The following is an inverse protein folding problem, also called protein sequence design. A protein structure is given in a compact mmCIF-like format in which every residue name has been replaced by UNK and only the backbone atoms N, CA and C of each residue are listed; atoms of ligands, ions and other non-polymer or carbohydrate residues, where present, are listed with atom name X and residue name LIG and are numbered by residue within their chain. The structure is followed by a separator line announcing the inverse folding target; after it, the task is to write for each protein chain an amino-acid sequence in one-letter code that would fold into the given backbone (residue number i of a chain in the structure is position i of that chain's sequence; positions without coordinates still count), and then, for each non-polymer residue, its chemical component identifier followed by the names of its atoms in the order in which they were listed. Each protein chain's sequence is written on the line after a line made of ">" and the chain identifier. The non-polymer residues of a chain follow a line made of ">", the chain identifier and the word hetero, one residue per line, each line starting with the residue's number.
data_IF_628251207595
#
_entry.id   IF_628251207595
#
_cell.length_a   1.000
_cell.length_b   1.000
_cell.length_c   1.000
_cell.angle_alpha   90.00
_cell.angle_beta   90.00
_cell.angle_gamma   90.00
#
_symmetry.space_group_name_H-M   'P 1'
#
loop_
_entity.id
_entity.type
_entity.pdbx_description
1 polymer ?
#
# COMPACT_ATOMS: atom_id res chain seq x y z
N UNK A 1 -0.54 3.78 14.46
CA UNK A 1 0.79 3.20 12.88
C UNK A 1 2.28 3.54 13.40
N UNK A 2 3.44 3.52 13.32
CA UNK A 2 4.42 4.12 13.64
C UNK A 2 5.36 3.78 12.16
N UNK A 3 6.10 4.86 11.91
CA UNK A 3 6.98 4.27 11.04
C UNK A 3 7.80 3.09 11.54
N UNK A 4 8.18 1.94 10.88
CA UNK A 4 8.72 1.14 10.90
C UNK A 4 10.14 1.16 9.73
N UNK A 5 10.18 1.55 8.70
CA UNK A 5 11.19 1.18 7.49
C UNK A 5 11.16 2.30 6.47
N UNK A 6 12.15 3.33 5.91
CA UNK A 6 11.87 4.07 4.62
C UNK A 6 12.50 3.35 3.83
N UNK A 7 12.27 2.75 2.87
CA UNK A 7 12.73 1.75 1.21
C UNK A 7 12.56 3.02 0.28
N UNK A 8 13.85 3.39 -0.15
CA UNK A 8 14.74 4.05 -1.16
C UNK A 8 14.88 3.25 -2.67
N UNK A 9 14.40 3.70 -3.84
CA UNK A 9 15.06 3.23 -5.13
C UNK A 9 14.75 4.00 -6.08
N UNK A 10 15.97 3.80 -6.71
CA UNK A 10 16.42 5.15 -7.84
C UNK A 10 15.40 6.44 -7.34
N UNK A 11 16.36 6.81 -6.62
CA UNK A 11 15.44 8.29 -5.88
C UNK A 11 16.69 9.10 -4.97
N UNK A 12 17.60 10.03 -5.90
CA UNK A 12 18.90 10.88 -5.97
C UNK A 12 20.06 9.69 -5.80
N UNK A 13 20.68 10.24 -4.57
CA UNK A 13 21.80 9.11 -4.19
C UNK A 13 21.58 7.91 -4.22
N UNK A 14 20.42 7.35 -3.80
CA UNK A 14 19.63 5.65 -3.67
C UNK A 14 19.42 5.11 -4.82
N UNK A 15 20.34 4.52 -5.89
CA UNK A 15 20.06 3.93 -7.24
C UNK A 15 19.66 3.19 -6.93
N UNK A 16 20.03 2.28 -5.85
CA UNK A 16 19.55 0.27 -5.65
C UNK A 16 18.78 0.73 -4.60
N UNK A 17 17.69 -0.12 -4.63
CA UNK A 17 16.59 -0.58 -2.90
C UNK A 17 17.88 -0.29 -1.78
N UNK A 18 17.25 0.79 -0.89
CA UNK A 18 18.30 1.14 0.17
C UNK A 18 17.24 0.88 0.79
N UNK A 19 17.20 0.20 2.69
CA UNK A 19 15.99 -0.02 3.63
C UNK A 19 16.71 0.65 4.58
N UNK A 20 16.12 1.76 5.46
CA UNK A 20 16.25 2.26 6.25
C UNK A 20 15.02 1.84 7.91
N UNK A 21 15.96 1.10 8.64
CA UNK A 21 14.92 0.74 9.97
C UNK A 21 14.45 1.92 10.57
N UNK A 22 13.71 2.33 10.83
CA UNK A 22 13.42 3.67 12.03
C UNK A 22 12.96 2.99 13.27
N UNK A 23 13.15 3.32 14.75
CA UNK A 23 12.42 2.76 16.12
C UNK A 23 12.19 4.63 16.48
N UNK A 24 11.79 4.42 18.05
CA UNK A 24 11.44 5.19 18.71
C UNK A 24 11.98 6.54 18.65
N UNK A 25 13.66 6.16 18.68
CA UNK A 25 14.72 7.24 18.14
C UNK A 25 15.53 7.13 17.54
N UNK A 26 15.69 7.65 16.34
CA UNK A 26 16.74 7.08 15.27
C UNK A 26 17.90 8.61 14.80
N UNK A 27 18.71 8.64 14.76
CA UNK A 27 19.68 9.51 14.55
C UNK A 27 20.47 8.86 13.49
N UNK A 28 20.30 10.01 12.66
CA UNK A 28 21.05 9.90 10.97
C UNK A 28 22.67 10.28 11.33
N UNK A 29 23.43 10.37 10.75
CA UNK A 29 24.89 10.64 11.19
C UNK A 29 25.44 10.42 9.93
N UNK A 30 26.20 11.39 9.68
CA UNK A 30 26.97 11.11 8.31
C UNK A 30 27.86 12.41 7.71
N UNK A 31 28.74 12.31 7.00
CA UNK A 31 29.49 13.69 6.19
C UNK A 31 27.68 14.67 5.39
N UNK A 32 28.27 15.76 5.20
CA UNK A 32 27.30 16.38 4.17
C UNK A 32 26.97 15.72 3.14
N UNK A 33 25.86 16.07 2.34
CA UNK A 33 25.60 14.96 1.04
C UNK A 33 25.69 13.57 0.75
N UNK A 34 25.87 12.98 2.32
CA UNK A 34 25.63 11.54 2.77
C UNK A 34 23.83 11.05 2.31
N UNK A 35 23.03 12.13 2.19
CA UNK A 35 22.03 11.19 1.84
C UNK A 35 20.99 11.30 3.31
N UNK A 36 21.62 11.89 3.97
CA UNK A 36 20.96 12.12 5.76
C UNK A 36 19.39 12.81 5.32
N UNK A 37 19.08 14.21 4.88
CA UNK A 37 18.45 15.15 4.05
C UNK A 37 17.21 14.16 3.25
N UNK A 38 18.02 13.92 2.63
CA UNK A 38 17.11 12.68 1.90
C UNK A 38 15.98 11.70 1.60
N UNK A 39 16.62 11.09 3.30
CA UNK A 39 15.67 10.26 3.64
C UNK A 39 14.79 11.06 3.79
N UNK A 40 14.82 12.10 5.23
CA UNK A 40 13.71 13.16 5.44
C UNK A 40 12.67 13.50 4.25
N UNK A 41 13.30 13.88 3.24
CA UNK A 41 12.63 14.94 2.58
C UNK A 41 11.66 13.74 1.46
N UNK A 42 12.33 12.30 1.59
CA UNK A 42 11.45 11.20 0.83
C UNK A 42 10.63 10.84 2.09
N UNK A 43 10.26 10.75 3.53
CA UNK A 43 9.16 10.67 4.07
C UNK A 43 8.32 12.34 3.45
N UNK A 44 9.03 13.19 3.53
CA UNK A 44 8.01 14.42 3.50
C UNK A 44 6.97 14.61 1.74
N UNK A 45 7.56 13.65 0.66
CA UNK A 45 7.35 13.40 -0.09
C UNK A 45 6.31 12.53 -0.16
N UNK A 46 6.48 11.35 0.23
CA UNK A 46 5.76 10.01 0.99
C UNK A 46 4.06 10.61 1.63
N UNK A 47 4.60 11.69 2.90
CA UNK A 47 3.26 11.84 3.15
C UNK A 47 2.20 13.09 2.19
N UNK A 48 3.16 13.67 1.48
CA UNK A 48 2.65 14.73 0.25
C UNK A 48 2.56 15.92 1.07
N UNK A 49 3.58 16.27 2.03
CA UNK A 49 4.08 17.82 2.59
C UNK A 49 4.57 18.57 0.76
N UNK A 50 5.22 17.72 0.51
CA UNK A 50 5.87 18.38 -0.91
C UNK A 50 5.64 17.67 -1.76
N UNK A 51 6.13 18.14 -3.31
CA UNK A 51 6.08 17.22 -4.49
C UNK A 51 7.35 17.19 -5.30
N UNK A 52 8.15 16.15 -6.01
CA UNK A 52 9.31 15.49 -6.25
C UNK A 52 9.41 16.08 -7.33
N UNK A 53 10.52 16.42 -7.77
CA UNK A 53 11.08 17.07 -9.02
C UNK A 53 11.50 16.03 -10.20
N UNK A 54 11.80 16.64 -11.31
CA UNK A 54 12.55 15.94 -12.31
C UNK A 54 14.07 15.52 -11.64
N UNK A 55 14.73 16.24 -10.74
CA UNK A 55 16.10 16.29 -10.40
C UNK A 55 15.92 15.23 -9.37
N UNK A 56 15.06 14.93 -8.64
CA UNK A 56 14.71 13.73 -7.51
C UNK A 56 15.12 12.23 -8.04
N UNK A 57 14.97 11.71 -9.25
CA UNK A 57 15.50 10.96 -10.24
C UNK A 57 17.26 10.22 -10.08
N UNK A 58 17.18 9.15 -9.42
CA UNK A 58 18.91 8.73 -9.57
C UNK A 58 19.14 9.07 -11.16
N UNK A 59 20.54 10.02 -11.15
CA UNK A 59 21.46 9.81 -12.01
C UNK A 59 22.06 8.68 -12.67
N UNK A 60 21.45 7.90 -13.95
CA UNK A 60 21.90 6.53 -14.26
C UNK A 60 20.74 5.84 -14.31
N UNK A 61 20.26 6.13 -13.44
CA UNK A 61 18.40 5.13 -13.40
C UNK A 61 17.54 5.48 -14.32
N UNK A 62 16.12 4.40 -14.10
CA UNK A 62 14.78 4.80 -15.08
C UNK A 62 14.16 5.98 -13.77
N UNK A 63 14.14 7.13 -14.74
CA UNK A 63 13.54 8.04 -13.84
C UNK A 63 12.03 8.40 -14.17
N UNK A 64 11.32 6.69 -14.52
CA UNK A 64 10.21 6.21 -14.89
C UNK A 64 9.46 5.52 -13.57
N UNK A 65 10.49 4.94 -13.01
CA UNK A 65 10.47 4.42 -11.84
C UNK A 65 11.04 4.65 -10.26
N UNK A 66 10.75 5.34 -10.02
CA UNK A 66 11.64 6.13 -8.44
C UNK A 66 10.35 6.22 -7.42
N UNK A 67 10.74 4.64 -6.19
CA UNK A 67 9.96 4.23 -5.73
C UNK A 67 10.74 4.53 -4.66
N UNK A 68 9.36 5.12 -3.39
CA UNK A 68 9.29 5.44 -2.22
C UNK A 68 8.14 4.32 -1.27
N UNK A 69 9.06 3.63 -0.21
CA UNK A 69 8.58 3.02 0.52
C UNK A 69 8.15 3.38 1.89
N UNK A 70 7.01 2.87 2.16
CA UNK A 70 6.91 3.27 3.96
C UNK A 70 6.63 2.22 4.92
N UNK A 71 7.12 1.49 5.53
CA UNK A 71 6.62 0.30 6.40
C UNK A 71 5.81 0.63 7.81
N UNK A 72 5.26 0.35 7.73
CA UNK A 72 4.28 1.04 9.20
C UNK A 72 4.02 -0.46 9.97
N UNK A 73 3.98 -0.11 11.32
CA UNK A 73 4.02 -1.12 12.46
C UNK A 73 2.72 -0.50 13.36
N UNK A 74 2.53 -0.95 14.35
CA UNK A 74 1.49 -0.74 15.41
C UNK A 74 0.30 -0.06 15.10
N UNK A 75 0.12 -0.99 14.41
CA UNK A 75 -1.48 -0.97 12.90
C UNK A 75 -2.64 -0.62 14.29
N UNK A 76 -3.84 0.33 13.66
CA UNK A 76 -4.82 0.13 14.06
C UNK A 76 -5.60 -1.06 14.05
N UNK A 77 -6.32 -1.86 14.70
CA UNK A 77 -6.96 -2.72 15.62
C UNK A 77 -8.01 -3.08 14.45
N UNK A 78 -8.44 -2.17 13.78
CA UNK A 78 -9.82 -2.43 12.92
C UNK A 78 -9.94 -0.59 12.43
N UNK A 79 -10.30 -0.84 11.38
CA UNK A 79 -10.56 0.43 10.14
C UNK A 79 -11.94 0.19 9.38
N UNK A 80 -12.65 1.24 8.94
CA UNK A 80 -13.47 1.09 7.92
C UNK A 80 -12.86 1.21 6.37
N UNK A 81 -12.60 0.83 5.60
CA UNK A 81 -11.70 0.92 4.61
C UNK A 81 -12.42 1.28 3.41
N UNK A 82 -13.74 0.71 3.29
CA UNK A 82 -14.30 1.19 2.29
C UNK A 82 -16.28 1.27 3.06
N UNK A 83 -16.95 0.22 2.11
CA UNK A 83 -18.57 0.45 2.28
C UNK A 83 -18.91 -0.42 3.52
N UNK A 84 -19.56 0.10 4.51
CA UNK A 84 -20.35 -0.78 5.25
C UNK A 84 -19.55 -1.02 7.01
N UNK A 85 -18.70 -1.71 7.08
CA UNK A 85 -18.12 -2.06 7.93
C UNK A 85 -16.69 -2.38 8.14
N UNK A 86 -16.26 -2.70 9.38
CA UNK A 86 -14.84 -2.50 10.15
C UNK A 86 -14.43 -3.70 10.23
N UNK A 87 -12.83 -3.59 9.51
CA UNK A 87 -12.25 -4.71 9.38
C UNK A 87 -10.74 -4.60 10.08
N UNK A 88 -10.17 -5.52 9.37
CA UNK A 88 -8.74 -5.08 9.86
C UNK A 88 -7.76 -5.41 8.84
N UNK A 89 -7.07 -4.87 8.43
CA UNK A 89 -5.68 -4.99 7.35
C UNK A 89 -5.16 -6.33 7.26
N UNK A 90 -4.79 -7.18 7.95
CA UNK A 90 -4.84 -8.34 7.99
C UNK A 90 -5.93 -9.65 7.18
N UNK A 91 -7.14 -9.29 7.76
CA UNK A 91 -8.33 -9.93 6.89
C UNK A 91 -8.61 -9.67 5.47
N UNK A 92 -8.31 -8.81 5.48
CA UNK A 92 -7.99 -7.91 3.95
C UNK A 92 -6.99 -7.99 3.31
N UNK A 93 -6.03 -9.02 3.67
CA UNK A 93 -4.79 -9.29 3.08
C UNK A 93 -3.78 -8.10 2.39
N UNK A 94 -3.78 -6.99 3.17
CA UNK A 94 -2.98 -5.80 2.79
C UNK A 94 -1.47 -5.76 3.81
N UNK A 95 -0.94 -6.56 4.45
CA UNK A 95 0.14 -6.85 5.24
C UNK A 95 0.90 -7.62 4.85
N UNK A 96 2.21 -7.66 4.86
CA UNK A 96 3.29 -8.30 4.06
C UNK A 96 3.81 -9.14 5.36
N UNK A 97 4.87 -9.90 4.78
CA UNK A 97 5.01 -11.54 5.64
C UNK A 97 5.34 -11.01 6.83
N UNK A 98 5.63 -9.36 7.26
CA UNK A 98 5.69 -9.52 8.73
C UNK A 98 5.00 -9.02 9.32
N UNK A 99 4.06 -9.12 9.11
CA UNK A 99 2.36 -8.44 9.67
C UNK A 99 2.34 -6.89 9.64
N UNK A 100 3.04 -6.26 9.09
CA UNK A 100 3.31 -4.85 9.15
C UNK A 100 2.57 -4.28 7.63
N UNK A 101 1.96 -2.85 7.56
CA UNK A 101 1.30 -2.50 6.48
C UNK A 101 2.65 -1.56 5.71
N UNK A 102 2.91 -2.14 4.64
CA UNK A 102 4.28 -1.76 3.17
C UNK A 102 3.76 -0.80 2.42
N UNK A 103 3.88 0.25 2.28
CA UNK A 103 3.16 0.90 1.38
C UNK A 103 4.49 1.48 0.31
N UNK A 104 4.18 1.43 -1.01
CA UNK A 104 5.02 1.52 -2.28
C UNK A 104 4.07 2.98 -2.57
N UNK A 105 5.15 4.21 -2.86
CA UNK A 105 4.33 5.15 -4.44
C UNK A 105 5.71 5.17 -5.40
N UNK A 106 5.22 4.63 -6.40
CA UNK A 106 5.91 5.06 -7.30
C UNK A 106 5.83 6.10 -8.29
N UNK A 107 6.77 7.14 -8.54
CA UNK A 107 6.58 8.25 -9.33
C UNK A 107 7.60 7.65 -10.64
N UNK A 108 7.21 8.57 -11.66
CA UNK A 108 7.41 8.87 -12.74
C UNK A 108 7.58 10.41 -12.95
N UNK A 109 9.48 10.58 -12.96
CA UNK A 109 9.89 11.88 -12.54
C UNK A 109 10.13 12.08 -13.68
N UNK A 110 10.30 11.51 -15.05
CA UNK A 110 10.78 11.72 -16.48
C UNK A 110 10.06 13.40 -17.05
N UNK A 111 9.14 13.65 -16.52
CA UNK A 111 8.59 14.74 -16.77
C UNK A 111 8.56 16.11 -16.15
N UNK A 112 9.20 17.41 -16.62
CA UNK A 112 8.53 18.44 -16.00
C UNK A 112 7.72 18.70 -14.60
N UNK A 113 6.77 17.95 -15.01
CA UNK A 113 5.26 18.27 -14.37
C UNK A 113 4.81 16.37 -14.12
N UNK A 114 5.99 15.93 -12.62
CA UNK A 114 5.41 14.64 -12.85
C UNK A 114 3.92 14.42 -12.29
N UNK A 115 3.34 13.00 -13.01
CA UNK A 115 1.92 12.70 -12.53
C UNK A 115 1.61 12.47 -11.10
N UNK A 116 0.94 11.71 -10.35
CA UNK A 116 0.42 11.23 -8.98
C UNK A 116 1.13 10.13 -9.08
N UNK A 117 1.86 9.57 -7.89
CA UNK A 117 2.32 8.51 -7.67
C UNK A 117 1.27 7.56 -8.07
N UNK A 118 1.69 6.03 -8.55
CA UNK A 118 0.72 5.02 -8.41
C UNK A 118 1.32 4.49 -6.76
N UNK A 119 0.04 3.97 -6.35
CA UNK A 119 0.51 4.01 -4.79
C UNK A 119 -0.30 2.31 -4.64
N UNK A 120 0.60 1.32 -4.14
CA UNK A 120 0.29 -0.02 -3.56
C UNK A 120 0.40 -0.19 -2.52
N UNK A 121 0.17 -1.36 -1.65
CA UNK A 121 0.31 -2.11 -0.46
C UNK A 121 1.59 -3.29 -0.85
N UNK A 122 1.94 -3.14 -0.16
CA UNK A 122 2.88 -4.87 -0.70
C UNK A 122 2.72 -6.12 0.46
N UNK A 123 1.91 -6.92 -0.11
CA UNK A 123 1.41 -7.15 1.09
C UNK A 123 1.06 -8.70 0.41
N UNK A 124 1.02 -10.03 1.79
CA UNK A 124 0.31 -10.88 1.16
C UNK A 124 -1.13 -11.49 0.92
N UNK A 125 -0.97 -11.11 -0.58
CA UNK A 125 -2.07 -11.27 -1.12
C UNK A 125 -2.72 -12.15 -1.96
N UNK A 126 -4.27 -13.28 -1.77
CA UNK A 126 -4.61 -13.91 -2.93
C UNK A 126 -4.18 -13.92 -4.74
N UNK A 127 -3.79 -14.97 -4.73
CA UNK A 127 -3.41 -15.32 -6.23
C UNK A 127 -4.05 -15.70 -6.78
N UNK A 128 -5.26 -16.53 -6.42
CA UNK A 128 -6.07 -17.69 -7.24
C UNK A 128 -7.13 -16.89 -7.75
N UNK A 129 -7.41 -17.22 -8.71
CA UNK A 129 -8.17 -16.58 -10.32
C UNK A 129 -9.55 -15.88 -9.79
N UNK A 130 -10.35 -17.02 -8.39
CA UNK A 130 -11.78 -16.28 -8.61
C UNK A 130 -11.59 -15.18 -7.70
N UNK A 131 -10.54 -14.98 -7.03
CA UNK A 131 -10.49 -14.32 -5.67
C UNK A 131 -9.60 -12.82 -6.11
N UNK A 132 -8.37 -13.12 -7.53
CA UNK A 132 -7.68 -11.69 -7.69
C UNK A 132 -8.52 -10.52 -8.03
N UNK A 133 -8.01 -9.49 -7.20
CA UNK A 133 -8.86 -8.06 -7.82
C UNK A 133 -9.58 -7.84 -6.89
N UNK A 134 -9.91 -9.00 -6.03
CA UNK A 134 -11.47 -8.85 -5.41
C UNK A 134 -11.48 -7.69 -4.47
N UNK A 135 -9.88 -6.65 -3.58
CA UNK A 135 -10.11 -5.59 -3.09
C UNK A 135 -10.88 -4.70 -3.98
N UNK A 136 -10.06 -4.66 -5.41
CA UNK A 136 -10.30 -3.18 -6.16
C UNK A 136 -12.24 -3.61 -6.79
N UNK A 137 -13.02 -4.70 -6.50
CA UNK A 137 -14.10 -4.70 -7.02
C UNK A 137 -15.34 -3.36 -6.25
N UNK A 138 -15.98 -3.18 -7.12
CA UNK A 138 -17.21 -1.84 -6.27
C UNK A 138 -17.81 -2.78 -5.41
N UNK A 139 -18.92 -2.28 -4.64
CA UNK A 139 -19.79 -3.34 -4.00
C UNK A 139 -21.18 -3.99 -4.80
N UNK A 140 -20.95 -3.14 -6.13
CA UNK A 140 -22.50 -3.84 -7.60
C UNK A 140 -21.90 -5.65 -7.93
N UNK A 141 -20.31 -5.03 -7.84
CA UNK A 141 -19.43 -6.09 -8.42
C UNK A 141 -18.96 -7.18 -7.48
N UNK A 142 -19.29 -7.04 -6.32
CA UNK A 142 -18.85 -8.00 -4.97
C UNK A 142 -20.08 -8.45 -5.05
N UNK A 143 -21.19 -8.30 -4.95
CA UNK A 143 -22.88 -8.19 -4.83
C UNK A 143 -22.93 -9.43 -5.92
N UNK A 144 -22.60 -9.52 -7.55
CA UNK A 144 -22.64 -10.24 -8.48
C UNK A 144 -21.60 -11.21 -8.92
N UNK A 145 -21.24 -11.20 -8.02
CA UNK A 145 -19.54 -12.74 -7.45
C UNK A 145 -20.49 -13.12 -6.62
N UNK A 146 -20.90 -12.83 -5.25
CA UNK A 146 -21.36 -13.28 -4.10
C UNK A 146 -22.52 -14.25 -4.87
N UNK A 147 -23.73 -13.55 -5.30
CA UNK A 147 -24.56 -13.93 -6.30
C UNK A 147 -24.38 -15.38 -6.90
N UNK A 148 -23.17 -15.29 -7.73
CA UNK A 148 -22.84 -16.53 -9.10
C UNK A 148 -21.94 -17.69 -8.24
N UNK A 149 -21.82 -17.15 -6.84
CA UNK A 149 -20.99 -18.42 -5.88
C UNK A 149 -22.23 -19.11 -4.74
N UNK A 150 -23.68 -18.33 -4.93
CA UNK A 150 -24.42 -19.06 -3.97
C UNK A 150 -24.51 -18.50 -2.05
N UNK A 151 -23.17 -16.87 -2.00
CA UNK A 151 -23.25 -17.07 -0.99
C UNK A 151 -23.84 -16.12 -0.65
N UNK A 152 -25.42 -15.48 -1.18
CA UNK A 152 -25.83 -14.55 -0.44
C UNK A 152 -26.18 -14.30 1.30
N UNK A 153 -26.51 -15.73 1.47
CA UNK A 153 -26.93 -16.26 3.16
C UNK A 153 -25.17 -15.78 3.68
N UNK A 154 -25.18 -15.88 3.27
CA UNK A 154 -23.42 -16.43 4.18
C UNK A 154 -23.11 -14.68 4.81
N UNK A 155 -23.00 -13.15 4.23
CA UNK A 155 -22.84 -11.69 4.24
C UNK A 155 -23.67 -11.13 4.41
N UNK A 156 -23.53 -10.14 4.41
CA UNK A 156 -23.95 -9.02 4.51
C UNK A 156 -23.64 -8.31 3.10
N UNK A 157 -24.44 -7.93 1.84
CA UNK A 157 -24.52 -7.16 0.77
C UNK A 157 -23.96 -5.94 0.69
N UNK A 158 -24.78 -5.13 1.76
CA UNK A 158 -24.80 -3.80 1.77
C UNK A 158 -22.80 -3.62 2.49
N UNK A 159 -22.22 -4.28 2.88
CA UNK A 159 -20.66 -4.57 3.65
C UNK A 159 -19.87 -5.20 2.65
N UNK A 160 -18.91 -4.32 2.20
CA UNK A 160 -17.76 -4.66 1.25
C UNK A 160 -17.03 -5.83 1.70
N UNK A 161 -16.40 -5.31 2.83
CA UNK A 161 -15.78 -6.16 3.72
C UNK A 161 -16.74 -7.82 4.44
N UNK A 162 -17.70 -7.78 4.22
CA UNK A 162 -18.36 -8.97 4.70
C UNK A 162 -18.36 -10.10 3.93
N UNK A 163 -18.72 -9.56 2.04
CA UNK A 163 -18.72 -10.24 1.60
C UNK A 163 -17.20 -10.75 1.13
N UNK A 164 -16.57 -9.93 1.34
CA UNK A 164 -14.91 -10.09 0.49
C UNK A 164 -14.57 -11.44 1.43
N UNK A 165 -14.97 -11.33 2.53
CA UNK A 165 -14.69 -12.75 4.09
C UNK A 165 -15.52 -14.05 3.47
N UNK A 166 -16.64 -13.92 3.10
CA UNK A 166 -17.35 -14.88 3.08
C UNK A 166 -17.20 -15.38 1.74
N UNK A 167 -16.59 -14.70 0.47
CA UNK A 167 -15.79 -15.15 -0.89
C UNK A 167 -14.53 -15.80 -0.20
N UNK A 168 -13.49 -15.42 0.67
CA UNK A 168 -12.26 -16.05 0.83
C UNK A 168 -12.68 -17.46 1.85
N UNK A 169 -14.03 -16.72 2.31
CA UNK A 169 -13.55 -18.33 3.37
C UNK A 169 -14.41 -19.43 2.39
N UNK A 170 -15.18 -19.27 1.01
CA UNK A 170 -15.62 -20.01 0.41
C UNK A 170 -14.88 -21.01 -0.19
N UNK A 171 -13.55 -20.38 -0.50
CA UNK A 171 -12.21 -20.91 -1.05
C UNK A 171 -11.81 -22.48 -0.02
N UNK A 172 -12.09 -22.10 1.12
CA UNK A 172 -11.55 -23.15 1.79
C UNK A 172 -10.01 -23.10 2.79
N UNK A 173 -9.30 -21.64 2.07
CA UNK A 173 -8.17 -21.11 2.40
C UNK A 173 -7.04 -21.27 1.38
N UNK A 174 -7.90 -21.99 0.30
CA UNK A 174 -6.87 -22.06 -0.30
C UNK A 174 -6.87 -20.77 -1.52
N UNK A 175 -6.19 -19.82 -0.92
CA UNK A 175 -6.08 -18.43 -1.62
C UNK A 175 -4.70 -18.50 -2.73
N UNK A 176 -3.76 -19.00 -2.37
CA UNK A 176 -2.44 -19.03 -3.25
C UNK A 176 -2.07 -17.97 -2.61
N UNK A 177 -1.89 -17.96 -1.26
CA UNK A 177 -1.09 -16.44 -1.12
C UNK A 177 -0.05 -16.12 -1.25
N UNK A 178 0.50 -15.11 -1.79
CA UNK A 178 1.94 -14.43 -2.39
C UNK A 178 2.25 -12.79 -1.82
N UNK A 179 3.40 -12.58 -1.59
CA UNK A 179 3.78 -11.49 -1.50
C UNK A 179 3.92 -10.72 -2.70
N UNK A 180 2.67 -9.50 -2.81
CA UNK A 180 2.85 -8.77 -4.25
C UNK A 180 2.34 -7.52 -3.92
N UNK A 181 2.16 -6.87 -4.57
CA UNK A 181 1.68 -5.25 -4.93
C UNK A 181 0.30 -5.81 -5.28
N UNK A 182 -0.46 -4.57 -4.51
CA UNK A 182 -1.78 -4.54 -4.31
C UNK A 182 -1.80 -2.87 -4.79
N UNK A 183 -2.18 -2.53 -5.76
CA UNK A 183 -3.16 -1.29 -6.32
C UNK A 183 -4.35 -0.78 -5.29
N UNK A 184 -3.94 0.31 -4.57
CA UNK A 184 -4.60 0.94 -3.27
C UNK A 184 -5.27 2.53 -4.59
N UNK A 185 -4.69 3.23 -5.30
CA UNK A 185 -5.48 4.21 -6.07
C UNK A 185 -5.85 4.17 -7.24
N UNK A 186 -6.08 2.94 -7.77
CA UNK A 186 -6.77 2.58 -8.61
C UNK A 186 -8.38 2.18 -8.37
N UNK A 187 -9.71 2.46 -9.22
CA UNK A 187 -10.59 1.40 -8.99
C UNK A 187 -11.25 1.71 -7.84
N UNK A 188 -12.29 0.61 -6.80
CA UNK A 188 -12.48 0.94 -5.54
C UNK A 188 -11.21 1.00 -4.57
N UNK A 189 -9.78 0.70 -5.02
CA UNK A 189 -8.99 0.89 -3.90
C UNK A 189 -8.40 2.33 -3.27
N UNK A 190 -8.66 3.43 -4.03
CA UNK A 190 -9.05 4.58 -3.82
C UNK A 190 -9.91 4.77 -2.87
N UNK A 191 -10.95 4.18 -2.46
CA UNK A 191 -11.76 4.39 -0.68
C UNK A 191 -10.75 3.62 0.58
N UNK A 192 -10.13 2.57 0.08
CA UNK A 192 -8.94 2.22 0.98
C UNK A 192 -8.21 2.89 0.86
N UNK A 193 -7.37 3.40 0.13
CA UNK A 193 -6.15 4.30 0.35
C UNK A 193 -6.73 5.53 1.52
N UNK A 194 -7.77 6.27 1.01
CA UNK A 194 -8.32 6.99 1.58
C UNK A 194 -8.16 6.55 3.39
N UNK A 195 -9.27 5.47 3.68
CA UNK A 195 -9.19 4.87 4.73
C UNK A 195 -7.96 5.13 6.02
N UNK A 196 -7.03 4.32 4.67
CA UNK A 196 -5.58 3.94 5.01
C UNK A 196 -4.66 5.78 5.73
N UNK A 197 -4.90 6.42 4.68
CA UNK A 197 -4.25 7.71 4.92
C UNK A 197 -4.52 8.69 5.82
N UNK A 198 -5.98 8.59 6.04
CA UNK A 198 -6.34 9.21 7.26
C UNK A 198 -5.81 8.41 8.69
N UNK A 199 -5.07 7.76 8.71
CA UNK A 199 -4.70 7.18 10.17
C UNK A 199 -3.03 6.95 10.21
N UNK A 200 -2.28 7.02 8.94
CA UNK A 200 -1.38 7.57 8.64
C UNK A 200 -0.10 8.45 9.91
N UNK A 201 0.74 8.40 10.88
CA UNK A 201 1.00 9.31 11.41
C UNK A 201 1.26 10.50 10.96
N UNK A 202 0.96 11.73 11.50
CA UNK A 202 1.66 12.82 11.25
C UNK A 202 2.98 13.81 11.90
#
# INVERSE_FOLDING_TARGET
>A
MRIKKVILENFRGYQVRTEVSLDQFTALIGRNDAGKSTILEALDYFFENSKPDQGDASIGGDAKKVLIGVVFDRLPAELTLDRGARSTLAAEHLLNEDGDLEIHKLFSLAAQRPSAPKVFARGVHPLEEKVKGLLQKNNTDLKALVKDMGLQDACNLNENPSMRQAIYQSLGGNLALELQDVPLNDDNGKAIWSAIQARLPV
#
